data_IF_615856768950
#
_entry.id   IF_615856768950
#
_cell.length_a   1.000
_cell.length_b   1.000
_cell.length_c   1.000
_cell.angle_alpha   90.00
_cell.angle_beta   90.00
_cell.angle_gamma   90.00
#
_symmetry.space_group_name_H-M   'P 1'
#
loop_
_entity.id
_entity.type
_entity.pdbx_description
1 polymer ?
#
# COMPACT_ATOMS: atom_id res chain seq x y z
N UNK A 1 -28.41 -21.20 14.07
CA UNK A 1 -27.95 -20.33 14.20
C UNK A 1 -28.74 -19.41 14.73
N UNK A 2 -29.17 -18.47 15.77
CA UNK A 2 -30.18 -17.70 16.19
C UNK A 2 -29.22 -15.96 15.44
N UNK A 3 -29.80 -15.37 14.25
CA UNK A 3 -28.99 -14.14 14.07
C UNK A 3 -29.70 -13.31 14.48
N UNK A 4 -29.17 -12.71 15.23
CA UNK A 4 -29.93 -10.95 15.70
C UNK A 4 -29.39 -10.24 14.96
N UNK A 5 -30.42 -9.10 14.85
CA UNK A 5 -30.45 -8.20 13.80
C UNK A 5 -30.84 -7.12 14.75
N UNK A 6 -29.79 -6.15 14.54
CA UNK A 6 -30.07 -4.35 15.11
C UNK A 6 -31.30 -4.26 15.41
N UNK A 7 -31.74 -4.09 13.97
CA UNK A 7 -33.48 -3.66 13.69
C UNK A 7 -34.69 -4.78 15.21
N UNK A 8 -34.34 -5.87 15.48
CA UNK A 8 -34.58 -6.40 16.93
C UNK A 8 -34.50 -5.45 18.48
N UNK A 9 -33.44 -4.89 18.29
CA UNK A 9 -33.11 -4.17 19.94
C UNK A 9 -33.65 -3.06 19.52
N UNK A 10 -34.20 -2.55 18.07
CA UNK A 10 -34.38 -1.15 17.54
C UNK A 10 -36.15 -1.38 17.93
N UNK A 11 -36.96 -2.10 17.85
CA UNK A 11 -38.21 -2.56 17.88
C UNK A 11 -38.32 -2.01 18.69
N UNK A 12 -37.56 -2.74 20.12
CA UNK A 12 -37.88 -3.02 21.04
C UNK A 12 -37.75 -1.53 22.66
N UNK A 13 -36.43 -1.24 21.75
CA UNK A 13 -35.89 0.04 22.88
C UNK A 13 -36.23 1.60 22.04
N UNK A 14 -36.51 1.29 20.63
CA UNK A 14 -36.60 2.86 20.29
C UNK A 14 -35.15 3.55 19.55
N UNK A 15 -35.02 4.35 18.72
CA UNK A 15 -34.25 5.38 18.15
C UNK A 15 -34.25 5.99 18.96
N UNK A 16 -32.85 7.01 19.43
CA UNK A 16 -32.82 8.35 19.63
C UNK A 16 -33.59 9.46 18.22
N UNK A 17 -33.81 10.44 19.14
CA UNK A 17 -34.55 11.07 18.36
C UNK A 17 -34.22 12.25 17.45
N UNK A 18 -34.82 12.53 16.03
CA UNK A 18 -33.39 13.18 14.93
C UNK A 18 -32.03 12.31 14.57
N UNK A 19 -31.93 11.04 14.72
CA UNK A 19 -31.28 9.89 14.44
C UNK A 19 -31.96 8.84 13.77
N UNK A 20 -33.02 9.04 13.42
CA UNK A 20 -33.83 7.85 12.70
C UNK A 20 -32.95 7.42 11.27
N UNK A 21 -33.05 8.29 10.41
CA UNK A 21 -32.85 8.08 9.16
C UNK A 21 -31.18 7.85 9.05
N UNK A 22 -30.44 7.59 10.16
CA UNK A 22 -29.12 7.40 10.01
C UNK A 22 -28.79 6.01 10.84
N UNK A 23 -29.73 5.46 11.84
CA UNK A 23 -29.84 4.29 12.25
C UNK A 23 -30.39 3.11 11.38
N UNK A 24 -31.46 3.80 10.86
CA UNK A 24 -32.01 2.86 10.05
C UNK A 24 -31.09 2.14 8.46
N UNK A 25 -30.04 3.04 8.24
CA UNK A 25 -29.08 2.77 7.30
C UNK A 25 -27.96 1.68 8.06
N UNK A 26 -28.12 0.74 9.18
CA UNK A 26 -27.22 -0.38 9.74
C UNK A 26 -28.50 -1.03 10.35
N UNK A 27 -29.81 -1.31 10.11
CA UNK A 27 -30.34 -2.30 11.35
C UNK A 27 -30.47 -3.41 11.04
N UNK A 28 -29.44 -4.12 9.23
CA UNK A 28 -29.24 -5.16 9.26
C UNK A 28 -27.80 -6.00 9.51
N UNK A 29 -27.45 -4.78 10.86
CA UNK A 29 -26.37 -5.19 11.44
C UNK A 29 -26.16 -6.71 12.19
N UNK A 30 -25.25 -7.67 11.80
CA UNK A 30 -25.59 -8.56 13.26
C UNK A 30 -25.35 -8.58 14.43
N UNK A 31 -25.86 -8.74 15.38
CA UNK A 31 -25.54 -8.40 17.04
C UNK A 31 -24.85 -9.95 17.47
N UNK A 32 -23.98 -9.91 17.74
CA UNK A 32 -23.65 -11.61 18.10
C UNK A 32 -24.52 -11.48 19.75
N UNK A 33 -25.12 -13.18 20.06
CA UNK A 33 -25.95 -13.15 21.14
C UNK A 33 -25.12 -12.77 22.12
N UNK A 34 -24.20 -13.50 22.51
CA UNK A 34 -23.36 -12.92 23.87
C UNK A 34 -23.35 -11.29 23.96
N UNK A 35 -22.95 -10.90 22.97
CA UNK A 35 -23.26 -8.96 23.16
C UNK A 35 -24.63 -8.71 23.34
N UNK A 36 -25.42 -9.25 22.67
CA UNK A 36 -27.18 -8.93 22.90
C UNK A 36 -27.23 -9.11 24.01
N UNK A 37 -26.71 -10.39 25.14
CA UNK A 37 -27.08 -10.71 26.50
C UNK A 37 -26.33 -9.59 27.30
N UNK A 38 -25.40 -8.84 27.17
CA UNK A 38 -24.29 -8.30 27.99
C UNK A 38 -25.22 -7.18 27.70
N UNK A 39 -25.87 -6.66 26.58
CA UNK A 39 -26.38 -5.22 26.88
C UNK A 39 -28.32 -5.43 26.93
N UNK A 40 -28.50 -6.18 26.15
CA UNK A 40 -30.52 -6.29 26.24
C UNK A 40 -30.82 -5.49 27.68
N UNK A 41 -30.04 -5.57 28.65
CA UNK A 41 -30.66 -4.53 29.74
C UNK A 41 -30.39 -3.47 30.20
N UNK A 42 -29.73 -3.14 29.72
CA UNK A 42 -28.64 -1.86 29.91
C UNK A 42 -29.14 -0.63 28.98
N UNK A 43 -29.43 -1.61 27.91
CA UNK A 43 -29.97 -0.13 26.13
C UNK A 43 -31.25 0.33 26.65
N UNK A 44 -31.23 1.00 26.55
CA UNK A 44 -32.41 2.10 26.66
C UNK A 44 -33.18 2.92 24.97
N UNK A 45 -31.82 2.82 24.45
CA UNK A 45 -32.33 4.05 23.25
C UNK A 45 -31.11 3.34 21.59
N UNK A 46 -31.43 3.43 20.66
CA UNK A 46 -30.40 2.97 19.62
C UNK A 46 -30.01 4.31 18.70
N UNK A 47 -28.67 4.75 18.87
CA UNK A 47 -28.37 6.21 17.83
C UNK A 47 -27.32 5.88 17.44
N UNK A 48 -26.89 6.96 17.15
CA UNK A 48 -25.17 6.67 15.92
C UNK A 48 -24.33 7.75 16.58
N UNK A 49 -22.82 7.52 16.18
CA UNK A 49 -22.22 8.13 16.82
C UNK A 49 -21.85 9.55 15.92
N UNK A 50 -21.24 10.82 16.09
CA UNK A 50 -20.63 11.59 15.41
C UNK A 50 -19.90 11.26 13.93
N UNK A 51 -18.99 10.49 14.28
CA UNK A 51 -18.52 9.75 13.35
C UNK A 51 -19.36 9.18 12.20
N UNK A 52 -20.39 8.34 12.74
CA UNK A 52 -21.12 8.02 11.58
C UNK A 52 -21.88 8.78 10.99
N UNK A 53 -22.12 9.87 12.00
CA UNK A 53 -22.85 10.54 10.90
C UNK A 53 -22.21 11.45 9.39
N UNK A 54 -21.18 12.09 9.86
CA UNK A 54 -20.04 12.62 9.36
C UNK A 54 -19.33 11.69 7.70
N UNK A 55 -19.12 10.37 8.40
CA UNK A 55 -19.10 9.43 7.27
C UNK A 55 -20.01 9.07 6.20
N UNK A 56 -21.41 9.04 6.62
CA UNK A 56 -22.27 9.21 6.17
C UNK A 56 -23.27 10.62 5.35
N UNK A 57 -22.59 11.53 5.85
CA UNK A 57 -22.76 12.93 5.17
C UNK A 57 -21.78 13.68 4.06
N UNK A 58 -20.85 12.73 4.31
CA UNK A 58 -19.39 12.96 3.81
C UNK A 58 -18.84 12.24 2.04
N UNK A 59 -19.56 11.00 2.33
CA UNK A 59 -18.94 9.86 1.53
C UNK A 59 -20.55 8.99 0.73
N UNK A 60 -21.75 9.21 1.50
CA UNK A 60 -22.91 7.91 1.30
C UNK A 60 -24.32 8.90 1.75
N UNK A 61 -24.35 10.05 1.27
CA UNK A 61 -25.35 10.65 1.72
C UNK A 61 -26.56 10.30 0.93
N UNK A 62 -26.94 10.54 -0.38
CA UNK A 62 -27.77 9.71 -1.11
C UNK A 62 -27.60 8.25 -1.81
N UNK A 63 -26.90 7.56 -0.82
CA UNK A 63 -26.95 6.11 -0.80
C UNK A 63 -27.85 5.31 0.07
N UNK A 64 -28.41 4.27 0.06
CA UNK A 64 -28.94 3.49 1.21
C UNK A 64 -27.57 2.64 1.65
N UNK A 65 -27.88 2.36 3.16
CA UNK A 65 -27.43 1.79 4.12
C UNK A 65 -26.02 2.32 4.60
N UNK A 66 -24.66 1.29 4.40
CA UNK A 66 -23.41 2.21 4.98
C UNK A 66 -21.81 1.95 4.03
N UNK A 67 -21.16 2.80 3.86
CA UNK A 67 -20.19 2.90 2.97
C UNK A 67 -19.64 1.57 2.84
N UNK A 68 -18.55 1.42 1.84
CA UNK A 68 -17.28 -0.02 1.73
C UNK A 68 -16.53 0.99 2.46
N UNK A 69 -15.71 0.30 3.12
CA UNK A 69 -14.31 0.18 3.43
C UNK A 69 -14.42 1.15 4.79
N UNK A 70 -15.59 0.91 5.89
CA UNK A 70 -15.73 0.80 6.84
C UNK A 70 -16.52 -0.06 7.61
N UNK A 71 -15.52 -0.43 8.86
CA UNK A 71 -16.31 -1.71 9.76
C UNK A 71 -17.48 -1.04 10.74
N UNK A 72 -18.50 -1.85 10.39
CA UNK A 72 -19.13 -1.18 11.68
C UNK A 72 -19.37 -1.32 13.48
N UNK A 73 -19.40 -1.05 14.58
CA UNK A 73 -19.12 -1.02 15.76
C UNK A 73 -20.39 -0.72 16.92
N UNK A 74 -20.41 -1.20 17.31
CA UNK A 74 -21.47 -1.25 18.58
C UNK A 74 -20.91 -0.43 19.72
N UNK A 75 -20.83 0.63 20.52
CA UNK A 75 -20.45 1.20 21.46
C UNK A 75 -21.64 2.01 22.36
N UNK A 76 -21.31 1.40 24.02
CA UNK A 76 -22.05 1.93 24.85
C UNK A 76 -21.82 2.63 25.57
N UNK A 77 -23.23 3.86 25.51
CA UNK A 77 -23.01 5.17 26.44
C UNK A 77 -23.08 4.62 27.67
N UNK A 78 -22.79 5.49 28.86
CA UNK A 78 -23.05 5.45 30.21
C UNK A 78 -24.65 6.12 30.60
N UNK A 79 -25.23 6.60 29.32
CA UNK A 79 -26.86 7.25 30.02
C UNK A 79 -27.89 5.92 28.91
N UNK A 80 -27.10 4.44 28.91
CA UNK A 80 -28.03 3.59 28.08
C UNK A 80 -28.20 3.55 26.93
N UNK A 81 -27.08 4.71 25.67
CA UNK A 81 -27.55 4.36 24.51
C UNK A 81 -26.43 3.54 23.80
N UNK A 82 -27.06 2.78 23.06
CA UNK A 82 -25.89 1.93 21.97
C UNK A 82 -25.59 2.66 21.07
N UNK A 83 -24.67 3.38 20.75
CA UNK A 83 -24.06 3.78 19.50
C UNK A 83 -23.78 2.65 18.43
N UNK A 84 -24.17 2.93 17.15
CA UNK A 84 -23.35 2.51 16.06
C UNK A 84 -22.31 3.26 15.54
N UNK A 85 -21.40 2.82 15.35
CA UNK A 85 -20.17 3.76 14.60
C UNK A 85 -19.56 3.31 13.25
N UNK A 86 -18.13 3.93 13.08
CA UNK A 86 -18.03 3.98 11.53
C UNK A 86 -16.92 3.55 11.43
N UNK A 87 -15.28 2.97 11.99
CA UNK A 87 -14.52 2.99 11.66
C UNK A 87 -13.67 2.40 10.36
N UNK A 88 -12.93 3.17 9.78
CA UNK A 88 -12.54 3.11 8.70
C UNK A 88 -11.30 2.00 8.42
N UNK A 89 -11.58 0.96 7.64
CA UNK A 89 -11.18 -0.05 7.56
C UNK A 89 -11.32 -0.91 6.27
N UNK A 90 -10.22 -0.72 5.14
CA UNK A 90 -10.45 -1.22 3.60
C UNK A 90 -10.44 -2.34 3.53
N UNK A 91 -10.47 -3.67 4.74
CA UNK A 91 -10.96 -5.17 5.04
C UNK A 91 -12.04 -5.37 4.37
N UNK A 92 -13.40 -4.38 4.86
CA UNK A 92 -14.63 -4.25 4.63
C UNK A 92 -15.53 -3.44 3.39
N UNK A 93 -16.76 -4.14 3.10
CA UNK A 93 -17.26 -4.00 1.65
C UNK A 93 -18.26 -3.11 2.18
N UNK A 94 -19.44 -2.98 1.56
CA UNK A 94 -20.42 -2.25 1.69
C UNK A 94 -20.78 -2.75 2.96
N UNK A 95 -21.78 -1.89 3.56
CA UNK A 95 -22.64 -2.61 4.86
C UNK A 95 -21.98 -3.77 5.61
N UNK A 96 -20.88 -2.86 5.71
CA UNK A 96 -19.66 -3.34 7.21
C UNK A 96 -19.76 -5.20 6.70
N UNK A 97 -19.65 -5.82 5.32
CA UNK A 97 -19.71 -6.73 4.96
C UNK A 97 -18.14 -7.33 5.28
N UNK A 98 -17.17 -8.69 5.70
CA UNK A 98 -16.12 -8.49 5.37
C UNK A 98 -15.43 -8.79 3.45
N UNK A 99 -14.89 -8.51 3.40
CA UNK A 99 -14.25 -8.56 1.71
C UNK A 99 -14.10 -10.23 1.81
N UNK A 100 -14.08 -10.81 0.72
CA UNK A 100 -13.92 -12.15 0.15
C UNK A 100 -13.10 -12.92 0.71
N UNK A 101 -11.86 -12.29 0.76
CA UNK A 101 -10.43 -12.90 1.20
C UNK A 101 -9.89 -11.69 2.19
N UNK A 102 -8.92 -12.35 2.85
CA UNK A 102 -8.30 -11.29 4.10
C UNK A 102 -6.97 -10.96 3.14
N UNK A 103 -6.28 -11.24 1.87
CA UNK A 103 -5.54 -10.27 1.41
C UNK A 103 -6.29 -9.54 0.84
N UNK A 104 -5.94 -8.03 0.76
CA UNK A 104 -5.95 -6.94 -0.24
C UNK A 104 -5.34 -6.77 -1.40
N UNK A 105 -5.95 -6.13 -2.43
CA UNK A 105 -5.42 -5.74 -4.02
C UNK A 105 -5.66 -4.15 -4.19
N UNK A 106 -4.33 -3.78 -4.28
CA UNK A 106 -4.21 -2.62 -4.97
C UNK A 106 -3.35 -1.95 -6.45
N UNK A 107 -3.97 -0.97 -6.89
CA UNK A 107 -3.33 -0.51 -8.32
C UNK A 107 -2.62 0.38 -7.73
N UNK A 108 -1.28 0.41 -8.95
CA UNK A 108 0.06 1.34 -8.78
C UNK A 108 -0.31 1.75 -10.29
N UNK A 109 -1.00 2.48 -9.79
CA UNK A 109 -1.30 3.66 -11.27
C UNK A 109 -1.89 5.19 -10.80
N UNK A 110 -2.06 5.79 -12.10
CA UNK A 110 -2.48 6.95 -12.14
C UNK A 110 -3.49 6.89 -13.68
N UNK A 111 -3.42 6.13 -14.23
CA UNK A 111 -4.34 5.99 -15.52
C UNK A 111 -5.99 5.46 -15.18
N UNK A 112 -6.43 6.17 -15.63
CA UNK A 112 -7.71 6.03 -15.24
C UNK A 112 -9.04 4.84 -15.75
N UNK A 113 -8.30 4.98 -17.40
CA UNK A 113 -8.37 3.65 -18.09
C UNK A 113 -8.18 2.18 -17.48
N UNK A 114 -7.00 2.29 -17.25
CA UNK A 114 -6.65 1.19 -16.42
C UNK A 114 -7.22 0.75 -14.98
N UNK A 115 -7.97 1.80 -14.43
CA UNK A 115 -8.16 1.74 -12.85
C UNK A 115 -9.48 1.26 -13.10
N UNK A 116 -10.35 1.87 -14.13
CA UNK A 116 -11.82 1.39 -14.08
C UNK A 116 -12.34 0.48 -14.20
N UNK A 117 -11.78 -0.79 -15.03
CA UNK A 117 -11.90 -2.32 -15.01
C UNK A 117 -12.11 -3.25 -13.24
N UNK A 118 -10.51 -2.64 -12.55
CA UNK A 118 -10.37 -3.17 -11.41
C UNK A 118 -10.87 -2.66 -10.24
N UNK A 119 -11.81 -1.25 -10.23
CA UNK A 119 -12.08 -0.43 -9.57
C UNK A 119 -12.67 -1.18 -8.56
N UNK A 120 -13.77 -2.10 -8.53
CA UNK A 120 -14.64 -3.31 -7.49
C UNK A 120 -13.66 -4.17 -6.83
N UNK A 121 -12.51 -4.52 -7.50
CA UNK A 121 -11.81 -5.67 -6.82
C UNK A 121 -10.87 -5.63 -5.96
N UNK A 122 -10.44 -3.99 -5.56
CA UNK A 122 -9.48 -3.64 -5.25
C UNK A 122 -9.68 -2.58 -3.81
N UNK A 123 -8.70 -2.53 -2.75
CA UNK A 123 -9.10 -1.60 -1.58
C UNK A 123 -8.25 -0.33 -1.58
N UNK A 124 -7.39 -0.78 -2.34
CA UNK A 124 -6.16 0.99 -2.29
C UNK A 124 -5.83 0.82 -3.79
N UNK A 125 -5.43 2.18 -3.73
CA UNK A 125 -4.20 2.87 -4.82
C UNK A 125 -3.26 3.32 -4.33
N UNK A 126 -1.98 3.03 -4.98
CA UNK A 126 -0.99 3.74 -4.75
C UNK A 126 -0.39 4.66 -6.40
N UNK A 127 0.30 5.89 -6.25
CA UNK A 127 0.71 6.28 -7.15
C UNK A 127 2.02 7.32 -6.33
N UNK A 128 2.53 7.82 -7.36
CA UNK A 128 4.18 8.23 -7.00
C UNK A 128 4.12 9.38 -8.61
N UNK A 129 4.94 10.48 -8.37
CA UNK A 129 5.38 11.47 -9.47
C UNK A 129 5.45 10.81 -10.62
N UNK A 130 6.52 9.88 -10.67
CA UNK A 130 6.69 8.80 -12.28
C UNK A 130 5.43 8.57 -12.14
N UNK A 131 4.64 8.18 -11.87
CA UNK A 131 3.24 7.33 -12.61
C UNK A 131 2.14 8.28 -13.32
N UNK A 132 2.13 9.27 -11.92
CA UNK A 132 1.34 10.30 -12.87
C UNK A 132 1.91 11.08 -14.04
N UNK A 133 3.28 11.36 -13.85
CA UNK A 133 3.97 12.62 -15.06
C UNK A 133 3.93 11.78 -15.73
N UNK A 134 5.12 11.13 -15.30
CA UNK A 134 5.84 10.09 -16.82
C UNK A 134 5.12 9.38 -17.79
N UNK A 135 4.39 7.98 -16.35
CA UNK A 135 3.78 6.80 -17.18
C UNK A 135 1.56 7.03 -17.58
N UNK A 136 1.73 8.50 -17.34
CA UNK A 136 0.15 8.70 -17.77
C UNK A 136 0.27 10.40 -18.06
N UNK A 137 0.49 10.73 -17.35
CA UNK A 137 0.03 12.86 -18.18
C UNK A 137 0.68 12.80 -19.45
N UNK A 138 1.99 12.47 -19.53
CA UNK A 138 2.89 12.85 -20.31
C UNK A 138 2.59 11.75 -21.32
N UNK A 139 2.62 10.72 -20.89
CA UNK A 139 2.59 9.51 -22.09
C UNK A 139 1.26 9.55 -23.44
N UNK A 140 1.28 9.86 -24.48
CA UNK A 140 0.28 10.09 -25.39
C UNK A 140 -0.27 8.71 -25.81
N UNK A 141 -0.08 7.59 -25.32
CA UNK A 141 -0.47 6.24 -25.50
C UNK A 141 -1.77 5.67 -24.44
N UNK A 142 -1.00 6.17 -23.29
CA UNK A 142 -1.79 6.60 -22.26
C UNK A 142 -3.14 7.24 -21.97
N UNK A 143 -2.94 8.51 -22.15
CA UNK A 143 -3.43 9.44 -22.00
C UNK A 143 -4.04 9.85 -23.38
N UNK A 144 -5.41 9.12 -23.79
CA UNK A 144 -6.01 9.00 -25.04
C UNK A 144 -6.57 10.25 -25.12
N UNK A 145 -6.11 10.90 -26.58
CA UNK A 145 -6.59 12.41 -27.20
C UNK A 145 -5.49 13.36 -26.09
N UNK A 146 -4.69 13.15 -24.98
CA UNK A 146 -4.26 14.35 -24.07
C UNK A 146 -5.93 14.92 -23.01
N UNK A 147 -6.65 13.85 -22.98
CA UNK A 147 -7.56 14.20 -21.83
C UNK A 147 -7.46 15.02 -20.49
N UNK A 148 -6.37 14.69 -20.22
CA UNK A 148 -6.04 15.20 -18.76
C UNK A 148 -4.65 16.10 -18.50
N UNK A 149 -4.77 16.88 -17.86
CA UNK A 149 -3.63 17.82 -18.21
C UNK A 149 -3.14 18.22 -17.11
N UNK A 150 -3.63 17.99 -15.69
CA UNK A 150 -2.84 18.02 -14.50
C UNK A 150 -3.28 16.99 -13.53
N UNK A 151 -2.10 16.73 -12.58
CA UNK A 151 -2.63 16.14 -11.42
C UNK A 151 -3.67 15.70 -10.98
N UNK A 152 -3.67 17.01 -10.83
CA UNK A 152 -5.43 17.14 -10.08
C UNK A 152 -6.86 16.08 -10.58
N UNK A 153 -7.01 16.82 -12.22
CA UNK A 153 -7.53 16.17 -13.32
C UNK A 153 -7.78 15.09 -12.91
N UNK A 154 -6.50 14.23 -12.85
CA UNK A 154 -6.45 12.54 -13.19
C UNK A 154 -6.91 12.36 -11.40
N UNK A 155 -6.21 12.90 -10.42
CA UNK A 155 -6.68 12.30 -9.12
C UNK A 155 -7.96 12.78 -8.76
N UNK A 156 -8.85 13.45 -8.94
CA UNK A 156 -10.25 13.47 -9.14
C UNK A 156 -11.35 12.75 -9.94
N UNK A 157 -10.44 12.20 -11.23
CA UNK A 157 -10.96 11.17 -11.41
C UNK A 157 -10.82 9.63 -11.15
N UNK A 158 -9.87 9.29 -10.85
CA UNK A 158 -9.59 8.37 -10.04
C UNK A 158 -10.38 7.99 -8.71
N UNK A 159 -10.64 9.04 -7.77
CA UNK A 159 -10.99 9.53 -6.57
C UNK A 159 -12.53 8.90 -7.11
N UNK A 160 -13.03 9.44 -8.26
CA UNK A 160 -14.43 9.46 -8.64
C UNK A 160 -14.61 7.65 -8.77
N UNK A 161 -13.74 7.32 -9.85
CA UNK A 161 -13.47 5.65 -10.03
C UNK A 161 -14.01 4.80 -9.14
N UNK A 162 -12.84 5.00 -7.87
CA UNK A 162 -12.60 3.99 -7.07
C UNK A 162 -13.77 3.82 -5.97
N UNK A 163 -14.61 5.25 -5.54
CA UNK A 163 -15.81 5.46 -4.51
C UNK A 163 -15.01 5.28 -3.33
N UNK A 164 -15.97 5.11 -2.12
CA UNK A 164 -15.76 5.26 -0.79
C UNK A 164 -15.00 4.08 0.04
N UNK A 165 -14.95 3.19 -0.88
CA UNK A 165 -14.43 2.17 -0.42
C UNK A 165 -12.42 1.58 -0.48
N UNK A 166 -11.86 2.63 -0.89
CA UNK A 166 -10.99 2.84 -1.64
C UNK A 166 -10.20 3.95 -0.99
N UNK A 167 -8.82 3.45 -0.37
CA UNK A 167 -7.62 4.33 0.30
C UNK A 167 -7.02 4.91 -1.18
N UNK A 168 -6.36 6.05 -0.99
CA UNK A 168 -5.72 6.46 -2.09
C UNK A 168 -4.42 7.08 -1.54
N UNK A 169 -3.10 6.59 -2.08
CA UNK A 169 -2.09 7.15 -1.38
C UNK A 169 -1.35 8.00 -2.53
N UNK A 170 -1.03 8.82 -2.42
CA UNK A 170 -0.45 10.05 -3.03
C UNK A 170 0.82 10.72 -2.87
N UNK A 171 1.94 10.32 -3.51
CA UNK A 171 3.36 10.98 -2.82
C UNK A 171 3.25 12.65 -3.08
N UNK A 172 3.93 13.14 -2.65
CA UNK A 172 4.88 14.15 -2.24
C UNK A 172 5.52 14.82 -3.03
N UNK A 173 5.50 15.74 -4.28
CA UNK A 173 6.21 16.01 -5.10
C UNK A 173 7.48 16.47 -4.34
N UNK A 174 7.60 17.45 -3.52
CA UNK A 174 8.72 17.34 -3.16
C UNK A 174 9.02 17.14 -1.62
N UNK A 175 9.23 16.07 -1.19
CA UNK A 175 9.51 15.57 0.03
C UNK A 175 10.95 16.47 1.11
N UNK A 176 11.23 17.06 -0.06
CA UNK A 176 13.11 18.39 0.90
C UNK A 176 12.03 19.15 0.83
N UNK A 177 10.92 19.67 0.57
CA UNK A 177 10.27 20.89 0.85
C UNK A 177 10.64 21.15 2.50
N UNK A 178 11.09 22.60 2.89
CA UNK A 178 11.69 23.28 3.85
C UNK A 178 10.41 23.94 5.03
N UNK A 179 9.66 24.41 4.16
CA UNK A 179 8.15 24.94 4.46
C UNK A 179 6.98 23.60 4.34
N UNK A 180 6.97 23.73 6.12
CA UNK A 180 5.93 23.01 7.03
C UNK A 180 4.25 23.21 6.10
N UNK A 181 4.18 24.78 5.78
CA UNK A 181 3.34 24.91 5.31
C UNK A 181 2.72 24.69 3.82
N UNK A 182 3.99 24.91 3.21
CA UNK A 182 3.77 24.31 1.56
C UNK A 182 4.02 22.58 1.68
N UNK A 183 4.24 22.01 2.45
CA UNK A 183 3.52 20.16 2.72
C UNK A 183 2.20 20.08 2.69
N UNK A 184 1.72 20.82 3.91
CA UNK A 184 0.42 20.81 4.28
C UNK A 184 -0.76 21.51 2.99
N UNK A 185 -0.01 22.52 2.66
CA UNK A 185 -1.26 22.90 1.56
C UNK A 185 -1.55 22.05 0.33
N UNK A 186 0.00 21.13 -0.07
CA UNK A 186 -0.28 20.06 -1.14
C UNK A 186 -1.14 19.08 -0.21
N UNK A 187 -0.97 18.35 0.68
CA UNK A 187 -1.90 17.48 1.38
C UNK A 187 -3.56 17.95 1.54
N UNK A 188 -3.04 18.98 2.27
CA UNK A 188 -5.00 19.44 1.71
C UNK A 188 -5.71 19.54 0.99
N UNK A 189 -4.93 19.48 -0.53
CA UNK A 189 -5.82 19.41 -1.98
C UNK A 189 -5.87 18.39 -1.87
N UNK A 190 -5.35 17.19 -1.55
CA UNK A 190 -5.82 15.85 -1.74
C UNK A 190 -7.34 15.18 -0.52
N UNK A 191 -6.58 16.71 0.11
CA UNK A 191 -7.51 15.83 1.80
C UNK A 191 -9.37 16.96 1.21
N UNK A 192 -9.56 17.89 0.68
CA UNK A 192 -10.71 18.01 -0.16
C UNK A 192 -10.81 17.05 -1.62
N UNK A 193 -10.35 16.91 -2.07
CA UNK A 193 -10.33 15.86 -3.47
C UNK A 193 -10.81 14.31 -2.63
N UNK A 194 -10.31 13.76 -1.63
CA UNK A 194 -10.46 12.58 -1.84
C UNK A 194 -11.06 12.42 0.15
N UNK A 195 -11.43 13.42 0.47
CA UNK A 195 -11.73 13.38 1.98
C UNK A 195 -10.74 13.10 3.07
N UNK A 196 -10.73 13.07 4.32
CA UNK A 196 -9.74 12.52 5.15
C UNK A 196 -9.90 11.05 5.27
N UNK A 197 -11.11 9.97 4.92
CA UNK A 197 -11.21 9.01 5.35
C UNK A 197 -10.48 8.10 4.04
N UNK A 198 -10.21 8.77 3.26
CA UNK A 198 -9.52 8.13 1.77
C UNK A 198 -8.29 8.65 1.35
N UNK A 199 -7.67 9.79 1.38
CA UNK A 199 -6.77 10.30 1.82
C UNK A 199 -5.46 9.46 2.32
N UNK A 200 -4.15 9.07 1.85
CA UNK A 200 -3.18 8.66 2.63
C UNK A 200 -1.72 9.55 1.96
N UNK A 201 -1.41 9.87 2.87
CA UNK A 201 0.32 11.15 2.43
C UNK A 201 1.26 9.98 2.22
N UNK A 202 1.88 9.74 1.00
CA UNK A 202 3.03 8.77 1.01
C UNK A 202 4.28 9.40 0.95
N UNK A 203 5.14 8.83 1.98
CA UNK A 203 6.25 9.83 2.40
C UNK A 203 7.47 9.04 2.19
N UNK A 204 9.03 9.08 1.53
CA UNK A 204 9.61 8.27 1.34
C UNK A 204 11.10 8.51 2.54
N UNK A 205 11.78 7.35 2.63
CA UNK A 205 12.97 7.32 3.32
C UNK A 205 13.78 7.90 2.26
N UNK A 206 14.82 9.35 3.42
CA UNK A 206 15.30 10.35 2.46
C UNK A 206 16.60 9.61 2.26
N UNK A 207 17.53 8.97 3.09
CA UNK A 207 18.54 8.91 2.55
C UNK A 207 19.15 10.05 2.91
N UNK A 208 20.80 10.31 2.41
CA UNK A 208 21.40 11.61 2.56
C UNK A 208 20.96 12.34 1.69
N UNK A 209 19.90 12.05 0.89
CA UNK A 209 19.28 13.46 0.36
C UNK A 209 18.46 14.26 0.77
N UNK A 210 18.67 15.89 0.02
CA UNK A 210 17.74 16.84 0.97
C UNK A 210 17.77 17.58 -0.19
N UNK A 211 17.46 19.17 0.23
CA UNK A 211 16.73 20.26 -0.42
C UNK A 211 18.22 20.95 -0.83
N UNK A 212 19.69 21.05 -0.68
CA UNK A 212 20.58 21.74 -1.00
C UNK A 212 21.37 20.21 -2.10
N UNK A 213 21.28 19.54 -2.13
CA UNK A 213 22.29 18.01 -3.16
C UNK A 213 21.08 17.24 -4.00
N UNK A 214 19.26 17.37 -3.69
CA UNK A 214 18.78 16.75 -4.67
C UNK A 214 18.76 17.07 -6.10
N UNK A 215 18.99 18.27 -6.64
CA UNK A 215 19.76 18.89 -7.78
C UNK A 215 20.55 17.89 -8.52
N UNK A 216 21.63 17.26 -8.44
CA UNK A 216 22.41 16.33 -8.48
C UNK A 216 21.76 15.19 -9.16
N UNK A 217 20.42 14.59 -8.40
CA UNK A 217 20.32 13.19 -9.48
C UNK A 217 19.16 13.53 -10.22
N UNK A 218 18.79 15.30 -10.68
CA UNK A 218 18.15 15.90 -12.16
C UNK A 218 19.36 15.98 -13.66
N UNK A 219 20.21 17.13 -12.86
CA UNK A 219 21.33 17.83 -13.47
C UNK A 219 22.35 16.91 -13.93
N UNK A 220 22.96 17.22 -14.61
CA UNK A 220 24.54 17.02 -15.37
C UNK A 220 24.43 15.34 -15.87
N UNK A 221 25.38 15.03 -15.02
CA UNK A 221 25.69 13.20 -15.17
C UNK A 221 24.57 12.51 -14.22
N UNK A 222 23.36 13.02 -13.62
CA UNK A 222 22.60 12.55 -12.35
C UNK A 222 23.47 11.34 -11.62
N UNK A 223 24.92 11.74 -11.09
CA UNK A 223 25.16 10.72 -10.24
C UNK A 223 25.34 11.23 -9.13
N UNK A 224 24.79 11.08 -7.87
CA UNK A 224 24.79 11.53 -6.07
C UNK A 224 26.48 11.63 -5.74
N UNK A 225 26.92 12.31 -5.37
CA UNK A 225 27.72 12.75 -5.13
C UNK A 225 28.73 12.09 -3.83
N UNK A 226 27.43 11.15 -2.82
CA UNK A 226 27.69 11.40 -1.26
C UNK A 226 27.08 9.50 -1.35
N UNK A 227 28.22 8.99 -0.43
CA UNK A 227 27.79 7.89 -0.23
C UNK A 227 26.66 7.65 0.23
N UNK A 228 25.77 6.89 0.39
CA UNK A 228 24.91 6.16 0.98
C UNK A 228 24.53 5.83 2.67
N UNK A 229 25.95 5.33 3.05
CA UNK A 229 26.47 5.17 4.18
C UNK A 229 26.93 6.42 5.16
N UNK A 230 26.95 7.75 4.27
CA UNK A 230 27.78 8.61 4.58
C UNK A 230 26.60 9.61 4.93
N UNK A 231 25.58 9.78 5.62
CA UNK A 231 24.52 10.04 5.86
C UNK A 231 24.31 11.16 7.32
N UNK A 232 23.91 12.29 6.87
CA UNK A 232 23.54 12.91 8.63
C UNK A 232 22.20 12.73 9.11
N UNK A 233 22.36 12.29 10.49
CA UNK A 233 21.00 11.97 10.95
C UNK A 233 19.96 12.77 10.34
N UNK A 234 19.72 13.93 10.83
CA UNK A 234 18.82 14.78 10.13
C UNK A 234 18.21 14.74 8.68
N UNK A 235 18.85 14.27 7.96
CA UNK A 235 19.17 13.99 6.44
C UNK A 235 17.93 12.83 6.49
N UNK A 236 18.83 11.75 6.88
CA UNK A 236 18.24 10.50 7.28
C UNK A 236 16.76 10.18 7.88
N UNK A 237 16.55 11.09 8.71
CA UNK A 237 15.44 11.25 9.35
C UNK A 237 14.26 11.93 9.16
N UNK A 238 14.41 12.72 7.99
CA UNK A 238 13.82 13.82 7.04
C UNK A 238 12.45 13.26 6.76
N UNK A 239 12.09 12.07 6.25
CA UNK A 239 11.05 11.35 6.44
C UNK A 239 10.32 10.76 7.39
N UNK A 240 11.30 10.39 8.36
CA UNK A 240 10.11 10.22 9.32
C UNK A 240 9.29 11.03 10.18
N UNK A 241 10.13 12.36 10.45
CA UNK A 241 10.40 13.64 11.31
C UNK A 241 8.89 14.19 10.41
N UNK A 242 8.96 14.37 8.67
CA UNK A 242 7.34 14.11 8.19
C UNK A 242 6.22 13.43 8.35
N UNK A 243 6.24 12.62 8.75
CA UNK A 243 5.48 11.40 8.30
C UNK A 243 4.98 11.92 9.99
N UNK A 244 5.71 11.87 10.84
CA UNK A 244 5.35 12.47 12.47
C UNK A 244 4.78 13.67 12.51
N UNK A 245 4.80 14.75 11.38
CA UNK A 245 3.94 15.75 11.19
C UNK A 245 3.17 15.79 10.45
N UNK A 246 2.76 15.01 9.56
CA UNK A 246 1.46 14.87 8.65
C UNK A 246 0.40 14.17 9.74
N UNK A 247 0.83 12.92 10.37
CA UNK A 247 -0.02 12.47 11.46
C UNK A 247 -0.26 13.60 12.94
N UNK A 248 0.48 14.45 12.93
CA UNK A 248 -0.02 15.24 13.97
C UNK A 248 -0.89 16.09 13.42
N UNK A 249 -1.23 16.23 12.13
CA UNK A 249 -2.44 16.82 11.24
C UNK A 249 -3.60 16.26 11.07
N UNK A 250 -3.61 14.90 11.24
CA UNK A 250 -4.83 13.96 11.42
C UNK A 250 -4.02 13.38 9.81
N UNK A 251 -3.52 13.31 9.02
CA UNK A 251 -2.81 12.34 7.89
C UNK A 251 -2.84 10.96 8.17
N UNK A 252 -3.58 10.06 7.61
CA UNK A 252 -2.50 8.74 7.47
C UNK A 252 -1.38 8.74 6.91
N UNK A 253 -0.16 7.99 6.79
CA UNK A 253 0.70 8.15 5.98
C UNK A 253 1.13 6.91 5.44
N UNK A 254 1.61 6.78 4.34
CA UNK A 254 1.95 5.62 3.69
C UNK A 254 3.63 5.73 3.23
N UNK A 255 4.34 4.57 3.99
CA UNK A 255 6.06 5.33 4.20
C UNK A 255 6.47 4.00 3.65
N UNK A 256 7.18 4.68 1.93
CA UNK A 256 7.73 4.00 0.66
C UNK A 256 9.34 4.12 0.85
N UNK A 257 9.74 3.40 -0.39
CA UNK A 257 11.51 3.51 -0.57
C UNK A 257 12.03 2.92 0.68
N UNK A 258 11.44 1.78 1.17
CA UNK A 258 11.71 0.57 2.03
C UNK A 258 12.22 -0.59 1.39
N UNK A 259 13.37 -0.59 1.46
CA UNK A 259 14.37 -1.72 0.53
C UNK A 259 14.99 -2.63 1.62
N UNK A 260 15.59 -2.21 2.42
CA UNK A 260 16.09 -2.95 3.31
C UNK A 260 15.33 -3.10 4.96
N UNK A 261 15.34 -5.01 5.27
CA UNK A 261 14.59 -5.41 6.37
C UNK A 261 14.71 -4.53 7.83
N UNK A 262 16.11 -3.96 8.18
CA UNK A 262 16.44 -3.17 9.37
C UNK A 262 15.50 -2.02 9.33
N UNK A 263 14.94 -1.26 8.27
CA UNK A 263 14.12 0.23 7.86
C UNK A 263 12.45 0.02 8.64
N UNK A 264 12.30 -1.01 8.63
CA UNK A 264 10.82 -1.41 9.10
C UNK A 264 10.68 -1.12 10.02
N UNK A 265 11.44 -1.72 11.44
CA UNK A 265 11.28 -1.47 12.94
C UNK A 265 11.38 0.33 13.01
N UNK A 266 12.13 0.89 12.26
CA UNK A 266 12.53 2.44 12.62
C UNK A 266 11.10 2.87 12.10
N UNK A 267 10.21 2.79 10.60
CA UNK A 267 9.65 3.01 10.40
C UNK A 267 8.31 3.21 11.05
N UNK A 268 8.50 2.35 11.59
CA UNK A 268 6.92 1.94 12.58
C UNK A 268 6.97 2.98 13.61
N UNK A 269 8.03 3.33 14.47
CA UNK A 269 7.96 4.55 14.93
C UNK A 269 7.22 5.68 14.60
N UNK A 270 7.26 5.85 13.79
CA UNK A 270 6.49 7.38 12.85
C UNK A 270 4.87 6.51 12.94
N UNK A 271 4.45 5.32 13.18
CA UNK A 271 3.19 4.73 13.17
C UNK A 271 2.24 5.22 11.92
N UNK A 272 3.04 4.66 10.60
CA UNK A 272 2.66 4.84 9.37
C UNK A 272 0.98 3.84 9.12
N UNK A 273 0.18 4.44 8.31
CA UNK A 273 -0.99 3.34 8.15
C UNK A 273 -0.23 2.63 6.94
N UNK A 274 0.60 2.81 6.27
CA UNK A 274 1.27 1.71 5.41
C UNK A 274 2.66 1.58 5.46
N UNK A 275 3.62 0.53 5.22
CA UNK A 275 4.66 0.56 5.16
C UNK A 275 4.89 -0.53 3.94
N UNK A 276 5.83 0.07 2.91
CA UNK A 276 6.43 -0.89 1.72
C UNK A 276 7.20 -1.27 1.82
N UNK A 277 7.23 -2.62 1.10
CA UNK A 277 8.55 -3.73 0.65
C UNK A 277 8.86 -3.52 -0.79
N UNK A 278 9.77 -3.43 -1.14
CA UNK A 278 10.01 -3.16 -3.18
C UNK A 278 10.76 -4.38 -3.06
N UNK A 279 10.42 -5.56 -3.99
CA UNK A 279 10.99 -6.51 -4.05
C UNK A 279 11.66 -6.42 -5.77
N UNK A 280 11.77 -5.89 -6.62
CA UNK A 280 12.32 -6.25 -7.92
C UNK A 280 13.43 -5.62 -7.96
N UNK A 281 13.82 -4.66 -7.73
CA UNK A 281 15.24 -3.62 -7.56
C UNK A 281 16.39 -4.87 -6.69
N UNK A 282 15.82 -5.00 -5.33
CA UNK A 282 16.68 -5.83 -4.99
C UNK A 282 16.80 -7.56 -5.40
N UNK A 283 16.08 -8.18 -5.66
CA UNK A 283 16.00 -9.04 -5.80
C UNK A 283 16.61 -9.42 -7.14
N UNK A 284 16.42 -8.54 -7.96
CA UNK A 284 17.77 -8.27 -9.62
C UNK A 284 18.90 -8.14 -9.38
N UNK A 285 19.10 -6.75 -8.40
CA UNK A 285 20.89 -6.58 -7.87
C UNK A 285 21.42 -7.84 -6.78
N UNK A 286 20.45 -8.42 -6.29
CA UNK A 286 21.27 -9.51 -6.20
C UNK A 286 21.31 -10.52 -6.85
N UNK A 287 20.50 -10.81 -7.96
CA UNK A 287 21.03 -11.97 -8.89
C UNK A 287 22.31 -11.74 -9.72
N UNK A 288 22.50 -10.33 -10.17
CA UNK A 288 23.54 -10.26 -10.72
C UNK A 288 24.77 -9.52 -10.41
N UNK A 289 24.65 -9.41 -8.82
CA UNK A 289 25.83 -9.44 -7.89
C UNK A 289 26.54 -10.86 -7.37
N UNK A 290 25.36 -11.80 -7.58
CA UNK A 290 25.89 -13.53 -7.50
C UNK A 290 26.48 -13.82 -8.89
N UNK A 291 25.53 -13.71 -9.74
CA UNK A 291 25.97 -13.89 -11.57
C UNK A 291 27.84 -13.58 -11.18
N UNK A 292 28.26 -12.21 -11.17
CA UNK A 292 29.44 -11.77 -11.43
C UNK A 292 30.36 -12.35 -10.64
N UNK A 293 29.93 -12.54 -8.79
CA UNK A 293 30.87 -13.30 -8.11
C UNK A 293 30.93 -14.72 -8.10
N UNK A 294 30.00 -15.69 -8.34
CA UNK A 294 30.08 -17.11 -9.10
C UNK A 294 31.06 -17.26 -10.65
N UNK A 295 30.94 -16.31 -11.66
CA UNK A 295 32.24 -16.23 -12.85
C UNK A 295 33.43 -15.96 -12.12
N UNK A 296 33.65 -15.19 -11.15
CA UNK A 296 34.91 -15.02 -10.29
C UNK A 296 35.49 -16.27 -9.80
N UNK A 297 34.62 -16.64 -9.07
CA UNK A 297 35.12 -17.84 -8.37
C UNK A 297 35.25 -19.19 -8.89
N UNK A 298 34.81 -18.85 -10.68
CA UNK A 298 34.85 -19.64 -11.68
C UNK A 298 36.11 -19.87 -11.90
N UNK A 299 36.64 -18.87 -12.97
CA UNK A 299 37.57 -18.55 -13.50
C UNK A 299 38.54 -17.28 -13.29
N UNK A 300 38.35 -16.87 -11.91
CA UNK A 300 39.07 -15.75 -10.99
C UNK A 300 39.72 -14.77 -11.98
N UNK A 301 39.17 -14.49 -13.29
CA UNK A 301 39.17 -13.64 -14.01
C UNK A 301 38.71 -11.66 -13.36
N UNK A 302 39.39 -11.26 -13.12
CA UNK A 302 39.03 -9.94 -12.59
C UNK A 302 38.64 -8.71 -13.42
N UNK A 303 38.08 -9.10 -14.69
CA UNK A 303 36.93 -8.36 -15.44
C UNK A 303 35.59 -8.73 -14.57
N UNK A 304 35.59 -9.78 -14.40
CA UNK A 304 33.83 -9.97 -13.50
C UNK A 304 33.98 -8.87 -12.35
N UNK A 305 34.85 -8.29 -11.54
CA UNK A 305 34.67 -7.85 -10.54
C UNK A 305 34.98 -6.19 -11.06
N UNK A 306 35.72 -5.94 -12.14
CA UNK A 306 35.69 -4.49 -13.16
C UNK A 306 33.94 -4.08 -13.34
N UNK A 307 33.39 -4.80 -13.60
CA UNK A 307 31.72 -5.16 -14.41
C UNK A 307 30.94 -5.19 -13.08
N UNK A 308 31.59 -5.76 -11.70
CA UNK A 308 30.81 -5.61 -11.03
C UNK A 308 30.94 -4.15 -10.01
N UNK A 309 32.19 -3.71 -10.07
CA UNK A 309 32.63 -2.55 -9.38
C UNK A 309 31.30 -1.19 -10.42
N UNK A 310 30.90 -1.13 -11.70
CA UNK A 310 30.70 -0.48 -12.83
C UNK A 310 29.17 -0.62 -12.26
N UNK A 311 28.79 -1.91 -11.85
CA UNK A 311 27.33 -2.03 -11.30
C UNK A 311 26.74 -1.45 -10.07
N UNK A 312 27.55 -2.17 -8.88
CA UNK A 312 27.63 -0.94 -7.56
C UNK A 312 28.01 0.24 -7.87
N UNK A 313 28.67 1.18 -8.55
CA UNK A 313 28.41 2.47 -9.04
C UNK A 313 27.44 2.99 -9.69
N UNK A 314 26.86 2.44 -11.04
CA UNK A 314 25.53 2.76 -11.64
C UNK A 314 24.66 2.57 -10.63
N UNK A 315 24.47 1.51 -9.51
CA UNK A 315 23.18 1.42 -8.62
C UNK A 315 23.56 1.90 -7.08
N UNK A 316 24.37 3.13 -7.26
CA UNK A 316 24.55 4.41 -5.51
C UNK A 316 24.95 2.68 -4.52
N UNK A 317 25.75 1.99 -4.75
CA UNK A 317 26.64 1.12 -3.54
C UNK A 317 27.53 2.06 -3.54
N UNK A 318 28.31 2.57 -4.80
CA UNK A 318 29.46 3.09 -4.72
C UNK A 318 29.30 4.71 -4.84
N UNK A 319 29.81 5.89 -4.65
CA UNK A 319 30.22 7.45 -4.95
C UNK A 319 30.97 7.16 -6.04
N UNK A 320 30.65 8.39 -6.56
CA UNK A 320 31.93 8.90 -7.80
C UNK A 320 33.19 8.77 -7.36
N UNK A 321 33.67 9.23 -5.97
CA UNK A 321 34.73 9.22 -5.26
C UNK A 321 35.71 7.34 -5.21
N UNK A 322 34.32 6.89 -5.41
CA UNK A 322 34.82 5.24 -5.30
C UNK A 322 34.72 4.66 -6.73
N UNK A 323 34.99 5.59 -7.39
CA UNK A 323 35.11 4.76 -8.63
C UNK A 323 36.24 3.87 -9.22
N UNK A 324 37.01 4.39 -8.51
CA UNK A 324 38.55 3.66 -8.48
C UNK A 324 38.44 2.27 -7.18
N UNK A 325 37.75 1.92 -6.46
CA UNK A 325 37.57 1.13 -5.47
C UNK A 325 38.27 0.02 -6.04
N UNK A 326 39.28 -0.39 -4.60
CA UNK A 326 40.03 -2.15 -4.62
C UNK A 326 38.98 -3.43 -5.44
N UNK A 327 39.78 -4.17 -5.61
CA UNK A 327 38.66 -4.85 -6.38
C UNK A 327 38.49 -6.25 -5.40
N UNK A 328 39.42 -6.40 -4.40
CA UNK A 328 38.83 -6.97 -3.03
C UNK A 328 37.88 -6.49 -2.31
N UNK A 329 37.80 -4.90 -2.15
CA UNK A 329 36.61 -4.75 -1.61
C UNK A 329 35.40 -4.69 -2.26
N UNK A 330 35.50 -4.60 -3.77
CA UNK A 330 34.19 -4.79 -4.60
C UNK A 330 33.72 -6.59 -4.40
N UNK A 331 34.98 -7.47 -4.16
CA UNK A 331 34.66 -8.97 -3.98
C UNK A 331 33.66 -8.88 -2.46
N UNK A 332 34.50 -8.80 -1.59
CA UNK A 332 34.04 -8.23 -0.20
C UNK A 332 32.55 -7.51 -0.03
N UNK A 333 32.16 -6.67 -0.66
CA UNK A 333 30.63 -5.48 -0.16
C UNK A 333 29.93 -6.53 -0.99
N UNK A 334 30.22 -6.95 -2.33
CA UNK A 334 29.28 -8.14 -2.64
C UNK A 334 29.09 -9.25 -2.06
N UNK A 335 29.64 -10.15 -1.68
CA UNK A 335 29.69 -11.11 -0.67
C UNK A 335 28.67 -10.76 0.80
N UNK A 336 29.06 -9.45 1.07
CA UNK A 336 28.28 -8.99 2.45
C UNK A 336 26.70 -9.05 2.00
N UNK A 337 26.42 -8.20 0.55
CA UNK A 337 25.35 -7.72 0.46
C UNK A 337 24.72 -9.55 0.21
N UNK A 338 24.91 -10.19 -0.70
CA UNK A 338 24.64 -11.50 -0.54
C UNK A 338 23.90 -12.43 0.70
N UNK A 339 25.06 -12.23 1.49
CA UNK A 339 25.27 -12.83 2.46
C UNK A 339 23.97 -12.37 4.05
N UNK A 340 23.86 -10.77 3.94
CA UNK A 340 22.85 -9.70 4.31
C UNK A 340 21.45 -10.31 3.66
N UNK A 341 21.12 -10.69 2.65
CA UNK A 341 20.06 -10.96 1.78
C UNK A 341 19.89 -12.04 1.76
N UNK A 342 20.75 -13.01 2.63
CA UNK A 342 20.85 -14.41 2.54
C UNK A 342 20.35 -15.41 1.06
N UNK A 343 21.02 -14.95 0.22
CA UNK A 343 20.49 -14.83 -1.34
C UNK A 343 20.47 -16.20 -2.20
N UNK A 344 21.45 -16.68 -1.24
CA UNK A 344 22.02 -18.17 -1.48
C UNK A 344 21.54 -19.15 -0.67
N UNK A 345 20.49 -19.18 -0.13
CA UNK A 345 19.63 -20.19 0.41
C UNK A 345 18.32 -19.80 0.58
N UNK A 346 17.31 -20.97 0.89
CA UNK A 346 15.65 -20.78 0.15
C UNK A 346 15.07 -19.79 1.31
N UNK A 347 16.00 -18.89 2.08
CA UNK A 347 15.26 -17.65 2.76
C UNK A 347 15.11 -16.56 1.57
N UNK A 348 16.25 -16.44 1.02
CA UNK A 348 16.10 -15.44 -0.12
C UNK A 348 16.29 -15.31 -1.50
N UNK A 349 16.37 -16.56 -2.27
CA UNK A 349 17.10 -16.51 -3.26
C UNK A 349 15.63 -16.45 -4.47
N UNK A 350 14.82 -16.36 -3.43
CA UNK A 350 13.41 -15.80 -4.05
C UNK A 350 13.19 -14.04 -4.01
N UNK A 351 13.95 -13.62 -3.28
CA UNK A 351 14.12 -11.68 -3.53
C UNK A 351 12.85 -11.44 -2.29
N UNK A 352 12.39 -12.69 -1.64
CA UNK A 352 11.51 -12.52 -0.67
C UNK A 352 11.73 -12.12 0.92
N UNK A 353 12.84 -12.03 1.31
CA UNK A 353 13.50 -12.46 2.12
C UNK A 353 13.34 -11.10 3.30
N UNK A 354 13.30 -9.55 2.47
CA UNK A 354 12.95 -8.59 3.11
C UNK A 354 11.76 -8.36 3.51
N UNK A 355 10.46 -9.31 2.75
CA UNK A 355 8.95 -9.33 2.70
C UNK A 355 8.88 -10.37 4.00
N UNK A 356 9.74 -11.65 4.47
CA UNK A 356 9.42 -12.54 5.00
C UNK A 356 9.81 -12.19 6.91
N UNK A 357 11.29 -10.85 6.55
CA UNK A 357 11.12 -10.15 7.93
C UNK A 357 10.09 -9.81 8.56
N UNK A 358 9.98 -8.17 7.58
CA UNK A 358 8.50 -7.49 7.76
C UNK A 358 7.41 -7.78 8.04
N UNK A 359 6.84 -9.38 7.51
CA UNK A 359 5.86 -10.23 7.97
C UNK A 359 5.85 -10.39 9.98
N UNK A 360 7.68 -11.13 9.81
CA UNK A 360 7.66 -11.07 11.07
C UNK A 360 7.45 -10.04 12.45
N UNK A 361 8.31 -9.11 11.75
CA UNK A 361 8.41 -7.67 12.56
C UNK A 361 6.46 -7.11 12.24
N UNK A 362 5.98 -7.40 12.01
CA UNK A 362 4.33 -6.75 11.68
C UNK A 362 3.70 -8.02 12.75
N UNK A 363 3.93 -8.81 12.90
CA UNK A 363 3.02 -9.62 13.79
C UNK A 363 3.26 -9.36 15.34
N UNK A 364 4.55 -8.84 15.39
CA UNK A 364 4.48 -8.29 17.03
C UNK A 364 4.65 -6.66 17.24
N UNK A 365 4.06 -6.33 16.10
CA UNK A 365 3.59 -4.65 15.79
C UNK A 365 2.51 -4.58 16.46
N UNK A 366 2.57 -3.45 17.67
CA UNK A 366 0.92 -3.01 18.18
C UNK A 366 0.23 -1.95 17.74
N UNK A 367 0.44 -1.95 16.40
CA UNK A 367 -0.25 -0.89 15.29
C UNK A 367 -1.45 -1.44 14.66
N UNK A 368 -2.71 -1.87 15.61
CA UNK A 368 -3.48 -2.58 14.97
C UNK A 368 -4.32 -2.23 13.37
N UNK A 369 -4.07 -1.29 13.11
CA UNK A 369 -4.55 -0.88 11.61
C UNK A 369 -3.18 -0.62 10.48
N UNK A 370 -2.30 -1.01 10.94
CA UNK A 370 -0.40 -0.98 10.08
C UNK A 370 -0.91 -2.12 9.38
N UNK A 371 -0.79 -1.93 8.28
CA UNK A 371 -0.71 -2.72 6.60
C UNK A 371 0.80 -2.91 6.11
N UNK A 372 0.87 -3.84 5.96
CA UNK A 372 2.52 -4.02 4.73
C UNK A 372 1.94 -3.95 3.05
N UNK A 373 2.42 -3.20 2.40
CA UNK A 373 2.46 -3.09 1.27
C UNK A 373 2.97 -3.57 0.55
N UNK A 374 3.21 -5.03 -0.47
CA UNK A 374 4.28 -5.53 -1.15
C UNK A 374 4.52 -4.92 -2.88
N UNK A 375 5.59 -4.46 -2.84
CA UNK A 375 5.33 -3.62 -4.08
C UNK A 375 6.25 -4.14 -5.12
N UNK A 376 6.35 -3.23 -6.33
CA UNK A 376 7.56 -3.26 -7.56
C UNK A 376 7.52 -4.98 -7.98
N UNK A 377 6.23 -5.44 -8.30
CA UNK A 377 6.46 -6.54 -8.52
C UNK A 377 6.69 -6.79 -9.87
N UNK A 378 7.27 -7.48 -10.45
CA UNK A 378 7.65 -7.66 -12.31
C UNK A 378 7.73 -9.01 -12.81
N UNK A 379 7.94 -9.63 -13.39
CA UNK A 379 8.04 -10.41 -14.18
C UNK A 379 7.10 -11.84 -14.24
N UNK A 380 7.05 -13.21 -14.13
CA UNK A 380 6.36 -14.41 -14.40
C UNK A 380 5.99 -15.40 -12.72
N UNK A 381 7.30 -14.43 -12.00
CA UNK A 381 7.35 -15.12 -11.07
C UNK A 381 7.22 -14.65 -9.69
N UNK A 382 6.96 -13.61 -9.06
CA UNK A 382 7.20 -12.83 -8.41
C UNK A 382 5.59 -12.74 -7.44
N UNK A 383 4.28 -13.01 -8.26
CA UNK A 383 3.01 -13.18 -7.68
C UNK A 383 2.96 -14.60 -7.25
N UNK A 384 3.42 -15.28 -8.32
CA UNK A 384 3.28 -16.99 -7.36
C UNK A 384 3.96 -17.35 -6.28
N UNK A 385 5.30 -16.45 -5.96
CA UNK A 385 6.35 -16.88 -4.73
C UNK A 385 5.63 -16.05 -3.87
N UNK A 386 4.97 -14.78 -3.93
CA UNK A 386 4.27 -14.06 -2.89
C UNK A 386 2.78 -14.70 -2.34
N UNK A 387 2.27 -15.76 -3.16
CA UNK A 387 1.51 -16.28 -3.24
C UNK A 387 1.38 -17.46 -2.13
N UNK A 388 2.15 -18.34 -2.26
CA UNK A 388 3.05 -19.18 -1.94
C UNK A 388 3.63 -19.13 -0.06
N UNK A 389 4.53 -17.67 -0.54
CA UNK A 389 4.76 -17.22 1.29
C UNK A 389 3.91 -16.98 1.78
N UNK A 390 2.30 -16.45 1.71
CA UNK A 390 1.31 -15.71 2.34
C UNK A 390 0.41 -16.97 2.75
N UNK A 391 0.39 -18.13 1.79
CA UNK A 391 0.21 -19.38 1.93
C UNK A 391 0.77 -20.09 3.09
N UNK A 392 2.31 -20.46 3.20
CA UNK A 392 3.25 -21.11 4.60
C UNK A 392 2.20 -20.73 5.80
N UNK A 393 2.22 -21.82 6.55
CA UNK A 393 2.07 -21.85 7.73
C UNK A 393 2.91 -20.73 8.20
N UNK A 394 4.22 -20.68 8.09
CA UNK A 394 4.37 -19.46 8.80
C UNK A 394 3.53 -18.19 8.69
N UNK A 395 3.25 -17.53 7.71
CA UNK A 395 2.55 -16.37 7.49
C UNK A 395 1.19 -16.23 6.95
N UNK A 396 0.52 -17.75 6.86
CA UNK A 396 -0.66 -17.56 6.98
C UNK A 396 -1.74 -16.17 7.64
N UNK A 397 -1.53 -16.49 8.89
CA UNK A 397 -2.20 -15.69 10.21
C UNK A 397 -1.48 -13.81 9.79
N UNK A 398 -0.96 -14.21 8.69
CA UNK A 398 -1.03 -12.37 8.49
C UNK A 398 -1.36 -11.49 7.03
N UNK A 399 -2.00 -12.82 6.41
CA UNK A 399 -2.53 -12.29 5.12
C UNK A 399 -3.34 -10.93 5.45
N UNK A 400 -4.23 -10.97 6.51
CA UNK A 400 -5.01 -10.00 6.70
C UNK A 400 -4.06 -8.38 7.36
N UNK A 401 -3.34 -8.28 7.29
CA UNK A 401 -2.08 -7.30 7.51
C UNK A 401 -1.33 -6.83 6.23
N UNK A 402 -1.63 -7.67 4.79
CA UNK A 402 -1.09 -7.17 3.74
C UNK A 402 -1.70 -6.84 2.64
N UNK A 403 -1.32 -5.40 1.87
CA UNK A 403 -1.53 -4.73 0.55
C UNK A 403 -0.34 -5.14 -0.83
N UNK A 404 -0.94 -6.21 -1.89
CA UNK A 404 -0.41 -6.89 -2.90
C UNK A 404 -0.78 -5.28 -4.03
N UNK A 405 0.21 -4.36 -4.26
CA UNK A 405 0.21 -3.69 -5.17
C UNK A 405 1.07 -3.58 -6.73
N UNK A 406 0.15 -3.42 -7.70
CA UNK A 406 0.92 -3.70 -8.86
C UNK A 406 0.36 -3.32 -10.05
N UNK A 407 0.74 -2.74 -10.95
CA UNK A 407 0.28 -2.14 -12.44
C UNK A 407 -1.12 -3.17 -12.50
N UNK A 408 -2.60 -2.43 -12.94
CA UNK A 408 -3.90 -3.46 -12.99
C UNK A 408 -3.39 -4.07 -14.20
N UNK A 409 -2.51 -3.95 -15.49
CA UNK A 409 -2.42 -5.36 -16.14
C UNK A 409 -1.55 -6.33 -16.05
N UNK A 410 -0.47 -6.47 -14.54
CA UNK A 410 -0.10 -7.42 -14.23
C UNK A 410 -0.87 -7.91 -13.21
N UNK A 411 -1.59 -7.31 -12.51
CA UNK A 411 -2.91 -7.90 -11.60
C UNK A 411 -3.82 -8.66 -12.24
N UNK A 412 -4.20 -8.15 -13.64
CA UNK A 412 -5.24 -8.87 -14.49
C UNK A 412 -4.44 -10.18 -15.13
N UNK A 413 -2.84 -10.69 -15.35
CA UNK A 413 -2.48 -11.56 -15.84
C UNK A 413 -2.70 -12.83 -14.67
N UNK A 414 -3.27 -12.69 -13.53
CA UNK A 414 -3.53 -14.07 -12.62
C UNK A 414 -4.75 -14.21 -13.06
N UNK A 415 -5.97 -13.67 -14.21
CA UNK A 415 -6.99 -14.14 -14.26
C UNK A 415 -6.68 -15.20 -15.84
N UNK A 416 -5.59 -15.15 -16.43
CA UNK A 416 -5.35 -15.87 -17.59
C UNK A 416 -4.54 -16.86 -17.57
N UNK A 417 -4.56 -18.04 -18.32
CA UNK A 417 -3.48 -19.18 -18.47
C UNK A 417 -4.28 -19.66 -19.73
N UNK A 418 -2.94 -20.60 -20.29
CA UNK A 418 -3.39 -21.28 -21.77
C UNK A 418 -4.57 -22.27 -21.89
N UNK A 419 -5.30 -23.38 -20.21
CA UNK A 419 -6.57 -23.80 -20.02
C UNK A 419 -7.25 -22.63 -20.06
N UNK A 420 -7.65 -21.55 -19.83
CA UNK A 420 -8.88 -20.68 -19.78
C UNK A 420 -9.02 -20.84 -21.02
N UNK A 421 -8.21 -20.04 -22.10
CA UNK A 421 -8.35 -20.35 -23.44
C UNK A 421 -9.00 -21.76 -24.33
N UNK A 422 -8.19 -22.72 -23.72
CA UNK A 422 -8.56 -24.21 -24.39
C UNK A 422 -9.97 -24.66 -23.75
N UNK A 423 -10.26 -23.94 -22.54
CA UNK A 423 -11.58 -24.66 -21.90
C UNK A 423 -12.69 -24.09 -22.57
N UNK A 424 -12.87 -22.46 -22.92
CA UNK A 424 -13.26 -21.54 -23.40
C UNK A 424 -13.67 -21.71 -24.75
N UNK A 425 -12.37 -22.21 -25.43
CA UNK A 425 -12.78 -22.69 -27.35
C UNK A 425 -13.80 -24.03 -26.67
N UNK A 426 -13.25 -24.80 -26.02
CA UNK A 426 -14.48 -26.20 -26.17
C UNK A 426 -15.93 -25.94 -25.75
N UNK A 427 -15.93 -24.92 -24.84
CA UNK A 427 -17.63 -24.91 -24.35
C UNK A 427 -18.10 -23.72 -25.48
N UNK A 428 -17.38 -22.84 -26.28
CA UNK A 428 -17.93 -22.15 -27.28
C UNK A 428 -18.18 -23.08 -28.38
N UNK A 429 -17.69 -24.28 -29.01
CA UNK A 429 -17.80 -25.26 -29.30
C UNK A 429 -19.12 -26.11 -29.12
N UNK A 430 -18.98 -27.08 -27.35
CA UNK A 430 -20.01 -27.57 -27.47
C UNK A 430 -21.15 -26.28 -27.69
N UNK A 431 -21.10 -25.42 -27.30
CA UNK A 431 -22.56 -24.33 -27.15
C UNK A 431 -22.92 -24.03 -28.62
N UNK A 432 -22.29 -24.33 -29.47
CA UNK A 432 -22.81 -23.90 -31.20
C UNK A 432 -23.77 -24.47 -31.50
N UNK A 433 -24.97 -23.45 -31.82
CA UNK A 433 -26.23 -24.35 -32.34
C UNK A 433 -26.87 -24.38 -31.33
N UNK A 434 -26.85 -24.14 -30.51
CA UNK A 434 -27.75 -24.33 -29.48
C UNK A 434 -28.23 -22.12 -28.97
N UNK A 435 -29.63 -22.21 -28.73
CA UNK A 435 -30.10 -21.42 -28.85
C UNK A 435 -30.71 -20.79 -27.18
#
# INVERSE_FOLDING_TARGET
MIELKLKTLIAEKGMVAGEEDYVKRAEDMDVCIDDFKAIENRVQRIGVTTQYRDVIDTLYRNEDGTPPGFKRLLCMEQSGVLRVDLVRDISYDKNGEKRPTNLLFSADSANPYEVRPIANLIANLTCNPGIVYDLFINNPKANIGGQYKTRDEVMEEIGKILGPGCDISVELNNPFEKSEAAILEEAEKFREMFSKYRVVIKVSHTGPVNSENVHELMEGNKRFSKNFKTVATADALRGHNLALMLREHGYRVNFTLMFEPYQTQLALQAKPYFINSFIRHRAMQSTYIKSRLDCYATDRDKNHLIELRDFLLQNDYLCPDEAEKELIDVLNMGEDILNARRFRDKEGNDGLDGIRHNLRVMRGCNLEDTRLIICSMEGEYNYPDIDRLLADPEFSDMSDRVVITAEPGYLARFTSTNQVISYQRRFMNAAKGMK
#
